data_IF_075271024231
#
_entry.id   IF_075271024231
#
_cell.length_a   1.000
_cell.length_b   1.000
_cell.length_c   1.000
_cell.angle_alpha   90.00
_cell.angle_beta   90.00
_cell.angle_gamma   90.00
#
_symmetry.space_group_name_H-M   'P 1'
#
loop_
_entity.id
_entity.type
_entity.pdbx_description
1 polymer ?
#
# COMPACT_ATOMS: atom_id res chain seq x y z
N UNK A 1 25.99 12.16 4.06
CA UNK A 1 25.58 13.94 3.99
C UNK A 1 23.95 13.40 3.46
N UNK A 2 23.45 14.42 3.98
CA UNK A 2 21.80 15.13 3.49
C UNK A 2 21.79 15.98 2.36
N UNK A 3 20.70 15.57 1.39
CA UNK A 3 20.64 16.29 0.73
C UNK A 3 20.01 17.62 0.57
N UNK A 4 20.32 18.60 1.99
CA UNK A 4 20.57 19.58 2.09
C UNK A 4 21.43 20.27 2.08
N UNK A 5 23.18 19.63 1.67
CA UNK A 5 24.04 20.10 2.64
C UNK A 5 24.56 19.40 3.46
N UNK A 6 24.17 19.15 4.18
CA UNK A 6 24.50 19.25 5.85
C UNK A 6 25.02 17.78 5.72
N UNK A 7 26.05 17.50 6.85
CA UNK A 7 27.09 16.15 7.02
C UNK A 7 27.08 15.87 8.36
N UNK A 8 26.59 14.84 8.58
CA UNK A 8 26.56 13.97 9.99
C UNK A 8 27.67 13.22 10.39
N UNK A 9 28.36 12.96 11.44
CA UNK A 9 29.70 12.48 11.44
C UNK A 9 29.16 11.32 12.57
N UNK A 10 29.61 9.89 12.71
CA UNK A 10 29.19 8.73 13.52
C UNK A 10 30.50 8.07 12.99
N UNK A 11 30.80 7.52 14.79
CA UNK A 11 31.72 6.93 14.66
C UNK A 11 31.05 5.28 14.43
N UNK A 12 29.84 5.15 15.09
CA UNK A 12 29.44 3.93 15.06
C UNK A 12 27.74 3.56 13.91
N UNK A 13 27.80 2.37 13.52
CA UNK A 13 26.66 2.29 13.14
C UNK A 13 25.26 3.03 13.16
N UNK A 14 24.53 3.58 12.30
CA UNK A 14 23.26 4.45 13.13
C UNK A 14 22.22 4.43 12.20
N UNK A 15 21.05 4.55 12.55
CA UNK A 15 19.89 4.52 11.45
C UNK A 15 19.50 6.00 10.96
N UNK A 16 18.73 5.50 9.94
CA UNK A 16 18.94 7.24 9.02
C UNK A 16 17.89 8.53 10.22
N UNK A 17 16.76 7.62 11.10
CA UNK A 17 16.09 8.33 11.84
C UNK A 17 16.88 9.07 12.72
N UNK A 18 17.94 8.27 13.21
CA UNK A 18 19.11 8.87 14.61
C UNK A 18 20.11 10.45 14.24
N UNK A 19 20.23 9.54 12.65
CA UNK A 19 21.30 10.52 12.26
C UNK A 19 20.62 12.06 11.85
N UNK A 20 19.11 11.73 11.22
CA UNK A 20 18.72 12.98 10.86
C UNK A 20 18.14 13.71 12.38
N UNK A 21 17.83 13.14 13.18
CA UNK A 21 17.50 13.70 14.70
C UNK A 21 18.76 14.05 15.66
N UNK A 22 19.65 13.59 15.37
CA UNK A 22 20.93 14.25 15.99
C UNK A 22 21.22 15.54 15.14
N UNK A 23 21.00 15.97 13.81
CA UNK A 23 21.11 16.69 13.32
C UNK A 23 20.18 17.98 13.42
N UNK A 24 19.27 17.82 12.98
CA UNK A 24 17.75 18.67 13.13
C UNK A 24 17.57 18.72 14.34
N UNK A 25 17.61 17.91 15.44
CA UNK A 25 16.74 18.23 16.50
C UNK A 25 15.48 17.13 16.80
N UNK A 26 14.99 17.23 16.10
CA UNK A 26 13.68 16.02 15.73
C UNK A 26 13.40 16.09 14.13
N UNK A 27 12.71 14.80 13.96
CA UNK A 27 12.51 14.66 12.57
C UNK A 27 11.10 14.65 12.60
N UNK A 28 10.52 15.51 11.53
CA UNK A 28 9.31 15.77 11.18
C UNK A 28 8.29 14.79 10.73
N UNK A 29 7.39 14.92 10.86
CA UNK A 29 5.71 13.67 11.06
C UNK A 29 5.28 13.73 9.67
N UNK A 30 6.01 14.87 8.53
CA UNK A 30 6.25 14.91 7.39
C UNK A 30 6.96 13.87 6.94
N UNK A 31 8.22 13.61 7.25
CA UNK A 31 9.21 12.45 6.59
C UNK A 31 8.88 11.26 6.97
N UNK A 32 8.58 10.25 5.94
CA UNK A 32 8.35 8.98 5.47
C UNK A 32 9.06 7.98 5.52
N UNK A 33 10.58 8.11 4.56
CA UNK A 33 11.13 7.38 4.46
C UNK A 33 12.38 8.56 4.19
N UNK A 34 13.53 7.41 3.43
CA UNK A 34 14.46 8.39 2.90
C UNK A 34 14.81 7.38 1.57
N UNK A 35 15.69 8.55 0.81
CA UNK A 35 16.62 7.56 -0.37
C UNK A 35 17.94 7.97 0.33
N UNK A 36 18.38 6.53 0.11
CA UNK A 36 19.76 6.41 0.50
C UNK A 36 21.00 5.74 -0.33
N UNK A 37 21.55 6.41 -0.77
CA UNK A 37 22.55 6.15 -2.45
C UNK A 37 21.39 5.76 -3.49
N UNK A 38 20.28 6.78 -3.03
CA UNK A 38 19.43 6.71 -4.51
C UNK A 38 18.39 5.59 -4.38
N UNK A 39 18.52 4.32 -3.00
CA UNK A 39 17.13 3.60 -3.19
C UNK A 39 16.58 4.13 -1.90
N UNK A 40 15.28 3.99 -1.98
CA UNK A 40 14.34 4.03 -0.92
C UNK A 40 14.21 3.16 0.52
N UNK A 41 14.58 3.72 1.45
CA UNK A 41 14.62 2.66 2.79
C UNK A 41 13.90 3.22 3.93
N UNK A 42 13.72 2.77 4.89
CA UNK A 42 12.91 3.07 6.07
C UNK A 42 13.70 4.00 6.94
N UNK A 43 12.91 4.68 7.68
CA UNK A 43 13.85 5.55 9.01
C UNK A 43 14.55 4.76 9.44
N UNK A 44 14.59 3.58 9.74
CA UNK A 44 14.66 2.35 11.12
C UNK A 44 16.35 1.69 10.42
N UNK A 45 16.43 2.46 9.00
CA UNK A 45 17.70 1.43 8.24
C UNK A 45 19.06 2.15 8.52
N UNK A 46 19.83 1.21 9.55
CA UNK A 46 20.94 1.32 9.82
C UNK A 46 21.94 1.65 8.55
N UNK A 47 23.31 2.64 8.55
CA UNK A 47 24.07 3.29 7.59
C UNK A 47 25.15 2.78 8.46
N UNK A 48 25.83 2.20 7.86
CA UNK A 48 27.48 1.68 8.52
C UNK A 48 28.65 2.36 7.48
N UNK A 49 28.20 2.93 6.24
CA UNK A 49 29.65 3.41 5.03
C UNK A 49 28.69 4.92 4.70
N UNK A 50 29.69 5.68 4.52
CA UNK A 50 29.57 7.10 3.66
C UNK A 50 28.36 6.96 2.55
N UNK A 51 27.37 7.93 3.02
CA UNK A 51 25.97 7.55 2.34
C UNK A 51 25.71 8.67 1.86
N UNK A 52 24.46 8.89 0.34
CA UNK A 52 24.03 9.66 0.02
C UNK A 52 22.32 10.09 1.06
N UNK A 53 22.49 11.02 1.62
CA UNK A 53 20.83 11.12 2.35
C UNK A 53 19.65 11.87 1.85
N UNK A 54 18.76 11.09 1.48
CA UNK A 54 17.42 12.58 0.94
C UNK A 54 16.24 11.73 1.78
N UNK A 55 15.63 12.78 3.08
CA UNK A 55 14.70 12.97 3.67
C UNK A 55 13.12 12.92 2.82
N UNK A 56 12.91 11.84 2.42
CA UNK A 56 10.96 11.99 1.68
C UNK A 56 10.14 11.56 2.67
N UNK A 57 9.09 13.01 1.63
CA UNK A 57 7.77 13.38 2.09
C UNK A 57 6.97 12.68 1.21
N UNK A 58 5.53 12.74 1.39
CA UNK A 58 4.74 12.74 1.04
C UNK A 58 4.46 13.80 -0.53
N UNK A 59 5.23 14.58 -0.57
CA UNK A 59 5.35 15.26 -1.87
C UNK A 59 6.46 14.40 -2.96
N UNK A 60 7.43 13.77 -2.46
CA UNK A 60 8.03 12.98 -3.17
C UNK A 60 6.96 11.29 -3.54
N UNK A 61 7.34 11.01 -4.98
CA UNK A 61 6.88 10.18 -5.66
C UNK A 61 6.96 8.33 -4.67
N UNK A 62 8.20 8.51 -3.97
CA UNK A 62 8.73 7.47 -3.58
C UNK A 62 8.24 7.15 -1.87
N UNK A 63 8.18 8.42 -1.31
CA UNK A 63 7.53 9.03 -0.01
C UNK A 63 6.05 8.47 -0.09
N UNK A 64 5.12 8.58 -1.56
CA UNK A 64 3.68 8.62 -1.65
C UNK A 64 3.50 6.94 -1.36
N UNK A 65 4.32 5.91 -2.15
CA UNK A 65 4.34 4.71 -2.33
C UNK A 65 4.75 3.74 -1.13
N UNK A 66 5.76 4.54 -0.39
CA UNK A 66 5.72 4.03 0.96
C UNK A 66 4.94 4.55 1.62
N UNK A 67 3.97 5.10 1.93
CA UNK A 67 2.40 5.60 2.63
C UNK A 67 1.61 4.55 2.43
N UNK A 68 1.63 4.65 0.86
CA UNK A 68 0.58 4.16 0.79
C UNK A 68 0.63 2.52 0.81
N UNK A 69 1.40 1.85 0.16
CA UNK A 69 1.93 0.69 0.40
C UNK A 69 2.22 -0.09 2.30
N UNK A 70 2.20 1.01 3.06
CA UNK A 70 1.75 1.31 4.91
C UNK A 70 0.31 1.10 5.21
N UNK A 71 0.04 1.73 4.24
CA UNK A 71 -1.85 1.64 4.36
C UNK A 71 -2.35 0.45 3.39
N UNK A 72 -1.88 0.05 3.18
CA UNK A 72 -2.48 -1.76 2.13
C UNK A 72 -2.16 -2.76 3.53
N UNK A 73 -1.01 -2.54 4.02
CA UNK A 73 -0.78 -3.61 5.13
C UNK A 73 -1.82 -3.29 6.48
N UNK A 74 -1.95 -1.93 6.73
CA UNK A 74 -2.73 -1.80 7.62
C UNK A 74 -4.09 -1.94 7.34
N UNK A 75 -4.72 -2.29 6.17
CA UNK A 75 -5.44 -3.29 5.63
C UNK A 75 -5.65 -4.45 6.09
N UNK A 76 -4.54 -5.27 5.38
CA UNK A 76 -4.43 -6.53 5.48
C UNK A 76 -4.45 -6.82 7.07
N UNK A 77 -4.05 -6.53 8.17
CA UNK A 77 -3.87 -6.36 8.88
C UNK A 77 -5.35 -6.20 9.46
N UNK A 78 -6.59 -5.65 9.58
CA UNK A 78 -7.63 -5.55 9.82
C UNK A 78 -8.14 -6.16 9.28
N UNK A 79 -8.00 -6.79 7.42
CA UNK A 79 -8.71 -8.15 7.63
C UNK A 79 -8.52 -9.34 8.35
N UNK A 80 -7.24 -9.33 8.54
CA UNK A 80 -6.73 -10.47 9.16
C UNK A 80 -7.41 -10.64 11.01
N UNK A 81 -7.81 -9.35 11.34
CA UNK A 81 -8.28 -9.32 12.81
C UNK A 81 -9.85 -9.79 12.40
N UNK A 82 -10.62 -9.05 11.29
CA UNK A 82 -11.74 -9.54 11.42
C UNK A 82 -12.14 -10.39 10.35
N UNK A 83 -11.38 -11.41 9.73
CA UNK A 83 -11.84 -12.75 9.24
C UNK A 83 -10.20 -13.14 9.24
N UNK A 84 -9.89 -13.92 10.23
CA UNK A 84 -8.81 -15.09 10.52
C UNK A 84 -8.61 -15.93 9.69
N UNK A 85 -9.47 -16.71 9.08
CA UNK A 85 -9.11 -17.49 7.52
C UNK A 85 -8.65 -16.98 6.23
N UNK A 86 -8.81 -15.39 6.06
CA UNK A 86 -8.93 -14.98 5.04
C UNK A 86 -7.17 -15.37 4.44
N UNK A 87 -6.98 -15.50 3.51
CA UNK A 87 -5.39 -15.59 3.08
C UNK A 87 -5.41 -14.22 2.10
N UNK A 88 -3.92 -13.90 2.13
CA UNK A 88 -3.64 -12.57 1.27
C UNK A 88 -2.61 -12.73 0.00
N UNK A 89 -2.51 -12.08 -0.73
CA UNK A 89 -1.72 -12.26 -1.61
C UNK A 89 -0.35 -11.27 -1.91
N UNK A 90 -0.96 -10.01 -2.64
CA UNK A 90 0.14 -9.15 -3.28
C UNK A 90 -0.82 -7.47 -2.87
N UNK A 91 -0.12 -6.39 -2.19
CA UNK A 91 -1.09 -5.42 -1.85
C UNK A 91 0.15 -4.06 -1.90
N UNK A 92 0.17 -3.86 -3.42
CA UNK A 92 1.11 -3.02 -3.96
C UNK A 92 0.67 -1.55 -3.94
N UNK A 93 1.68 -0.66 -3.53
CA UNK A 93 1.15 1.21 -4.23
C UNK A 93 0.54 1.26 -5.40
N UNK A 94 -0.18 2.06 -5.65
CA UNK A 94 -0.02 2.48 -7.38
C UNK A 94 0.10 4.31 -7.15
N UNK A 95 -0.63 4.54 -8.00
CA UNK A 95 -0.14 5.79 -8.78
C UNK A 95 -1.17 7.04 -8.03
N UNK A 96 -2.49 6.35 -7.42
CA UNK A 96 -3.32 6.63 -7.02
C UNK A 96 -3.70 6.38 -5.70
N UNK A 97 -3.23 5.17 -5.25
CA UNK A 97 -3.76 4.43 -4.13
C UNK A 97 -2.90 3.28 -3.53
N UNK A 98 -3.73 2.22 -3.49
CA UNK A 98 -2.98 0.75 -3.39
C UNK A 98 -4.07 -0.21 -3.23
N UNK A 99 -4.05 -1.48 -3.61
CA UNK A 99 -5.02 -2.58 -3.46
C UNK A 99 -4.20 -3.61 -2.84
N UNK A 100 -5.40 -4.72 -1.88
CA UNK A 100 -4.59 -5.58 -2.00
C UNK A 100 -5.91 -6.97 -1.96
N UNK A 101 -5.18 -8.06 -2.60
CA UNK A 101 -5.72 -9.38 -2.72
C UNK A 101 -6.33 -10.25 -1.56
N UNK A 102 -7.18 -10.42 -1.25
CA UNK A 102 -7.43 -11.89 -0.35
C UNK A 102 -8.45 -12.66 -1.20
N UNK A 103 -7.49 -13.65 -0.74
CA UNK A 103 -8.59 -15.41 -0.79
C UNK A 103 -9.98 -15.00 0.35
N UNK A 104 -10.72 -14.84 0.48
CA UNK A 104 -11.86 -15.22 1.48
C UNK A 104 -12.90 -15.89 1.22
N UNK A 105 -13.54 -16.33 2.19
CA UNK A 105 -14.72 -17.23 2.31
C UNK A 105 -15.97 -16.27 1.85
N UNK A 106 -15.71 -15.26 2.19
CA UNK A 106 -16.96 -14.38 2.70
C UNK A 106 -16.71 -12.76 1.35
N UNK A 107 -17.45 -12.55 1.02
CA UNK A 107 -17.52 -12.18 -0.34
C UNK A 107 -18.05 -10.52 0.53
N UNK A 108 -17.01 -9.80 0.34
CA UNK A 108 -16.34 -8.19 0.53
C UNK A 108 -17.59 -7.16 0.29
N UNK A 109 -18.62 -6.92 1.03
CA UNK A 109 -19.96 -6.13 0.33
C UNK A 109 -19.10 -4.81 1.07
N UNK A 110 -19.77 -3.28 0.44
CA UNK A 110 -19.80 -2.11 0.71
C UNK A 110 -19.88 -2.02 2.87
N UNK A 111 -20.64 -2.62 3.04
CA UNK A 111 -21.06 -3.05 4.82
C UNK A 111 -19.57 -3.48 5.49
N UNK A 112 -19.15 -4.48 4.75
CA UNK A 112 -17.51 -5.05 5.29
C UNK A 112 -16.31 -4.10 5.09
N UNK A 113 -16.36 -3.48 4.02
CA UNK A 113 -15.77 -2.63 3.32
C UNK A 113 -15.59 -1.46 4.70
N UNK A 114 -16.21 -1.02 5.37
CA UNK A 114 -16.72 0.07 6.38
C UNK A 114 -16.19 -0.71 7.84
N UNK A 115 -16.73 -1.99 7.93
CA UNK A 115 -15.78 -2.15 9.56
C UNK A 115 -14.52 -2.70 9.08
N UNK A 116 -14.23 -2.96 7.69
CA UNK A 116 -12.80 -3.15 7.81
C UNK A 116 -12.08 -1.52 8.03
N UNK A 117 -12.56 -0.74 7.10
CA UNK A 117 -12.40 0.49 7.48
C UNK A 117 -12.20 1.26 9.26
N UNK A 118 -13.24 0.84 10.11
CA UNK A 118 -13.37 0.89 11.49
C UNK A 118 -12.08 0.39 12.16
N UNK A 119 -11.69 -0.57 11.56
CA UNK A 119 -10.38 -1.79 12.38
C UNK A 119 -9.48 -0.91 11.77
N UNK A 120 -9.23 -0.60 10.92
CA UNK A 120 -7.97 0.09 10.48
C UNK A 120 -7.90 1.32 11.31
N UNK A 121 -9.07 2.12 11.76
CA UNK A 121 -8.59 3.14 12.32
C UNK A 121 -8.12 3.08 13.89
N UNK A 122 -8.54 1.78 14.32
CA UNK A 122 -7.91 1.26 15.52
C UNK A 122 -6.45 1.07 15.40
N UNK A 123 -6.25 0.14 14.63
CA UNK A 123 -4.71 0.07 14.51
C UNK A 123 -4.18 1.41 14.00
N UNK A 124 -4.52 2.54 13.35
CA UNK A 124 -4.08 3.47 13.59
C UNK A 124 -3.74 4.26 14.47
N UNK A 125 -4.92 4.55 15.29
CA UNK A 125 -4.67 4.49 16.44
C UNK A 125 -3.94 3.87 17.68
N UNK A 126 -3.74 2.87 17.87
CA UNK A 126 -2.57 2.28 18.40
C UNK A 126 -0.97 2.09 18.18
N UNK A 127 -1.10 2.97 17.02
CA UNK A 127 0.47 3.56 16.64
C UNK A 127 1.30 2.50 16.28
N UNK A 128 1.23 1.74 16.07
CA UNK A 128 2.01 -0.08 16.23
C UNK A 128 3.00 0.36 15.37
N UNK A 129 4.79 0.13 16.10
CA UNK A 129 6.10 0.06 15.30
C UNK A 129 5.79 -1.08 14.36
N UNK A 130 6.37 -0.78 12.90
CA UNK A 130 6.59 -1.04 12.03
C UNK A 130 8.46 -2.09 12.03
N UNK A 131 8.50 -3.32 12.28
CA UNK A 131 10.52 -4.07 12.31
C UNK A 131 10.38 -4.80 11.07
N UNK A 132 11.23 -4.46 10.72
CA UNK A 132 11.77 -5.24 9.63
C UNK A 132 12.55 -6.49 9.85
N UNK A 133 12.76 -7.32 9.60
CA UNK A 133 13.57 -8.78 10.11
C UNK A 133 13.87 -9.14 8.05
N UNK A 134 15.22 -9.97 8.34
CA UNK A 134 15.74 -10.91 7.60
C UNK A 134 15.77 -12.23 8.02
N UNK A 135 14.85 -12.97 7.43
CA UNK A 135 15.48 -14.24 7.40
C UNK A 135 16.33 -15.17 6.71
N UNK A 136 16.15 -16.36 6.61
CA UNK A 136 16.61 -17.31 6.12
C UNK A 136 15.33 -17.92 5.22
N UNK A 137 15.74 -18.88 3.85
CA UNK A 137 14.74 -19.21 3.02
C UNK A 137 13.84 -20.17 4.12
N UNK A 138 14.40 -20.98 4.78
CA UNK A 138 13.73 -22.25 5.55
C UNK A 138 13.18 -21.42 7.00
N UNK A 139 13.34 -20.51 7.58
CA UNK A 139 12.85 -20.07 8.10
C UNK A 139 11.64 -19.17 8.28
N UNK A 140 11.64 -18.35 6.84
CA UNK A 140 10.61 -17.93 6.24
C UNK A 140 9.76 -18.53 5.41
N UNK A 141 9.71 -19.76 4.96
CA UNK A 141 8.85 -20.71 5.01
C UNK A 141 8.22 -21.21 5.89
N UNK A 142 8.75 -22.06 7.02
CA UNK A 142 8.26 -22.54 8.16
C UNK A 142 7.80 -21.31 8.87
N UNK A 143 8.18 -19.95 8.83
CA UNK A 143 6.88 -18.85 9.28
C UNK A 143 5.64 -18.75 8.90
N UNK A 144 5.64 -19.32 7.10
CA UNK A 144 4.40 -18.44 6.65
C UNK A 144 4.17 -19.77 6.98
N UNK A 145 4.23 -21.27 7.16
CA UNK A 145 3.29 -22.71 7.07
C UNK A 145 2.59 -22.25 8.80
N UNK A 146 3.53 -21.87 9.63
CA UNK A 146 2.73 -21.64 10.77
C UNK A 146 1.44 -20.57 10.74
N UNK A 147 1.76 -19.52 10.15
CA UNK A 147 0.81 -18.48 9.55
C UNK A 147 -0.34 -18.69 8.63
N UNK A 148 -0.10 -19.93 8.55
CA UNK A 148 -1.24 -20.69 7.22
C UNK A 148 -1.47 -19.37 5.93
N UNK A 149 -0.56 -19.32 5.37
CA UNK A 149 -0.31 -18.14 4.16
C UNK A 149 0.48 -18.72 2.92
N UNK A 150 -0.24 -19.95 2.39
CA UNK A 150 -0.10 -20.23 1.11
C UNK A 150 0.74 -19.67 0.00
N UNK A 151 -0.12 -18.59 -0.08
CA UNK A 151 0.78 -17.79 -0.90
C UNK A 151 1.90 -17.05 -0.97
N UNK A 152 2.08 -16.35 0.62
CA UNK A 152 3.42 -16.64 0.48
C UNK A 152 4.54 -17.43 0.83
N UNK A 153 4.29 -19.18 0.92
CA UNK A 153 4.91 -19.78 0.96
C UNK A 153 5.40 -20.43 -0.79
N UNK A 154 3.97 -20.41 -1.41
CA UNK A 154 4.84 -20.13 -3.20
C UNK A 154 5.14 -19.06 -3.69
N UNK A 155 5.32 -17.94 -2.92
CA UNK A 155 6.24 -16.75 -3.22
C UNK A 155 7.64 -17.06 -3.13
N UNK A 156 7.77 -17.46 -1.80
CA UNK A 156 9.36 -17.89 -1.32
C UNK A 156 9.96 -18.96 -1.92
N UNK A 157 8.75 -20.05 -2.27
CA UNK A 157 9.66 -21.14 -3.28
C UNK A 157 10.24 -21.07 -4.35
N UNK A 158 9.39 -19.37 -5.09
CA UNK A 158 9.71 -19.41 -6.22
C UNK A 158 11.21 -18.15 -6.28
N UNK A 159 11.61 -17.70 -5.13
CA UNK A 159 12.67 -16.87 -5.37
C UNK A 159 13.97 -18.10 -4.89
N UNK A 160 15.25 -17.50 -5.24
CA UNK A 160 16.42 -17.85 -5.78
C UNK A 160 16.76 -18.28 -4.07
N UNK A 161 17.86 -19.28 -4.30
CA UNK A 161 18.43 -19.98 -2.60
C UNK A 161 18.66 -18.70 -2.00
N UNK A 162 19.89 -17.99 -2.32
CA UNK A 162 20.43 -17.23 -1.77
C UNK A 162 19.66 -15.97 -1.50
N UNK A 163 18.37 -15.44 -1.95
CA UNK A 163 17.53 -14.30 -1.78
C UNK A 163 17.59 -13.81 -0.47
N UNK A 164 17.43 -12.52 0.00
CA UNK A 164 17.20 -11.77 1.45
C UNK A 164 16.01 -12.05 1.65
N UNK A 165 15.26 -12.47 2.37
CA UNK A 165 13.74 -12.56 2.75
C UNK A 165 13.46 -11.37 3.62
N UNK A 166 12.50 -10.33 3.65
CA UNK A 166 12.05 -9.46 4.30
C UNK A 166 11.03 -9.76 4.66
N UNK A 167 10.87 -10.01 6.24
CA UNK A 167 9.57 -10.17 6.91
C UNK A 167 9.32 -8.74 7.70
N UNK A 168 8.15 -7.95 7.39
CA UNK A 168 7.40 -7.08 8.23
C UNK A 168 6.78 -7.66 9.37
N UNK A 169 6.59 -6.86 10.82
CA UNK A 169 5.77 -7.79 11.51
C UNK A 169 5.31 -6.07 12.25
N UNK A 170 4.20 -6.07 12.44
CA UNK A 170 3.32 -4.75 13.08
C UNK A 170 2.31 -5.19 14.08
N UNK A 171 2.91 -5.11 15.54
CA UNK A 171 2.36 -6.07 16.32
C UNK A 171 1.70 -7.60 16.65
N UNK A 172 0.87 -8.04 15.94
CA UNK A 172 0.68 -9.19 15.81
C UNK A 172 0.46 -9.48 14.69
N UNK A 173 0.54 -8.84 13.49
CA UNK A 173 0.16 -9.12 12.03
C UNK A 173 1.59 -8.76 11.95
N UNK A 174 2.12 -9.94 10.72
CA UNK A 174 3.15 -10.40 10.13
C UNK A 174 2.97 -10.85 8.56
N UNK A 175 3.88 -10.25 7.91
CA UNK A 175 3.96 -10.34 6.56
C UNK A 175 5.17 -10.70 5.65
N UNK A 176 4.81 -11.24 4.55
CA UNK A 176 6.83 -11.34 3.59
C UNK A 176 6.50 -10.16 2.52
N UNK A 177 7.05 -8.97 2.33
CA UNK A 177 7.09 -8.04 2.01
C UNK A 177 8.75 -7.42 1.79
N UNK A 178 8.88 -7.10 0.66
CA UNK A 178 10.10 -6.17 0.05
C UNK A 178 10.25 -4.95 0.50
N UNK A 179 9.33 -3.87 1.16
CA UNK A 179 8.96 -2.67 1.58
C UNK A 179 9.46 -2.04 0.69
N UNK A 180 9.58 -0.82 1.18
CA UNK A 180 9.98 0.04 2.74
C UNK A 180 8.86 0.10 3.04
N UNK A 181 8.76 0.60 4.59
CA UNK A 181 7.59 1.14 5.27
C UNK A 181 7.54 2.34 6.34
N UNK A 182 6.70 2.76 6.38
CA UNK A 182 6.40 4.14 7.52
C UNK A 182 7.14 3.03 8.62
N UNK A 183 7.85 3.92 9.50
CA UNK A 183 7.90 3.87 10.78
C UNK A 183 7.21 3.70 12.00
N UNK A 184 5.54 3.60 11.86
CA UNK A 184 4.29 3.57 12.31
C UNK A 184 3.21 3.41 11.91
N UNK A 185 2.28 2.33 11.97
CA UNK A 185 0.81 2.79 11.45
C UNK A 185 0.00 4.10 11.94
N UNK A 186 0.65 4.44 12.93
CA UNK A 186 0.20 5.74 13.80
C UNK A 186 -0.07 7.03 12.47
N UNK A 187 1.02 6.82 11.61
CA UNK A 187 1.35 7.68 10.52
C UNK A 187 0.44 7.98 9.47
N UNK A 188 -0.49 6.77 9.12
CA UNK A 188 -1.50 6.44 8.23
C UNK A 188 -3.09 6.94 8.50
N UNK A 189 -3.17 8.43 8.95
CA UNK A 189 -4.11 9.06 9.47
C UNK A 189 -5.61 8.94 8.88
N UNK A 190 -5.80 9.18 7.49
CA UNK A 190 -6.42 9.79 6.54
C UNK A 190 -6.65 8.57 5.43
N UNK A 191 -7.87 7.78 5.15
CA UNK A 191 -7.45 6.60 4.26
C UNK A 191 -9.30 6.48 4.17
N UNK A 192 -9.34 5.79 2.87
CA UNK A 192 -10.77 5.35 2.68
C UNK A 192 -10.50 4.01 1.57
N UNK A 193 -11.65 2.79 2.11
CA UNK A 193 -11.90 2.03 0.78
C UNK A 193 -12.52 2.50 -0.31
N UNK A 194 -12.55 1.94 -1.23
CA UNK A 194 -13.26 2.83 -2.50
C UNK A 194 -14.15 1.91 -3.14
N UNK A 195 -13.88 0.33 -3.04
CA UNK A 195 -14.38 -0.38 -4.09
C UNK A 195 -13.53 -2.31 -3.74
N UNK A 196 -14.27 -3.02 -3.89
CA UNK A 196 -14.26 -4.50 -4.55
C UNK A 196 -14.42 -5.21 -5.51
N UNK A 197 -13.12 -5.33 -5.92
CA UNK A 197 -13.81 -6.10 -7.16
C UNK A 197 -13.23 -7.43 -7.43
N UNK A 198 -13.43 -8.31 -8.21
CA UNK A 198 -12.56 -9.83 -8.71
C UNK A 198 -11.35 -9.42 -9.44
N UNK A 199 -10.36 -10.56 -9.27
CA UNK A 199 -9.03 -10.48 -9.78
C UNK A 199 -8.35 -11.52 -9.63
N UNK A 200 -8.42 -12.33 -10.97
CA UNK A 200 -7.48 -13.58 -11.00
C UNK A 200 -5.88 -13.66 -10.43
N UNK A 201 -6.02 -14.59 -9.74
CA UNK A 201 -4.24 -14.92 -9.17
C UNK A 201 -3.33 -14.94 -9.92
N UNK A 202 -2.28 -14.21 -9.76
CA UNK A 202 -1.45 -14.07 -10.86
C UNK A 202 -2.18 -13.69 -12.61
N UNK A 203 -3.05 -12.73 -12.30
CA UNK A 203 -3.61 -12.44 -14.06
C UNK A 203 -4.34 -13.51 -14.62
N UNK A 204 -3.77 -14.93 -14.15
CA UNK A 204 -4.54 -15.94 -15.27
C UNK A 204 -5.93 -16.37 -14.54
N UNK A 205 -6.64 -16.08 -15.88
CA UNK A 205 -8.06 -16.77 -15.40
C UNK A 205 -8.44 -18.11 -15.68
N UNK A 206 -7.26 -18.97 -15.49
CA UNK A 206 -7.66 -20.43 -14.85
C UNK A 206 -7.12 -20.30 -13.17
N UNK A 207 -6.86 -19.50 -12.76
CA UNK A 207 -6.36 -19.47 -11.56
C UNK A 207 -8.06 -18.80 -10.59
N UNK A 208 -7.64 -18.80 -9.64
CA UNK A 208 -8.89 -18.95 -8.17
C UNK A 208 -9.17 -17.71 -8.52
N UNK A 209 -10.37 -16.65 -8.91
CA UNK A 209 -10.55 -15.72 -8.23
C UNK A 209 -10.59 -14.98 -7.10
N UNK A 210 -9.72 -14.13 -6.78
CA UNK A 210 -9.41 -13.29 -5.29
C UNK A 210 -10.88 -12.24 -5.49
N UNK A 211 -10.41 -11.36 -4.46
CA UNK A 211 -11.49 -10.90 -3.68
C UNK A 211 -10.38 -9.14 -3.80
N UNK A 212 -9.92 -8.35 -4.52
CA UNK A 212 -9.27 -6.85 -4.60
C UNK A 212 -9.96 -5.67 -4.36
N UNK A 213 -9.52 -5.40 -3.54
CA UNK A 213 -9.64 -4.05 -2.44
C UNK A 213 -9.46 -3.40 -2.62
N UNK A 214 -9.88 -1.96 -2.75
CA UNK A 214 -8.98 -0.67 -3.36
C UNK A 214 -9.23 0.05 -2.00
N UNK A 215 -8.07 0.96 -2.60
CA UNK A 215 -8.08 2.02 -0.97
C UNK A 215 -7.30 3.14 -1.54
N UNK A 216 -7.25 4.39 -0.91
CA UNK A 216 -7.08 5.61 -1.07
C UNK A 216 -6.19 6.06 0.08
N UNK A 217 -5.45 6.74 0.63
CA UNK A 217 -4.30 7.12 2.06
C UNK A 217 -3.87 8.56 1.35
N UNK A 218 -3.68 9.34 2.60
CA UNK A 218 -3.30 10.75 2.56
C UNK A 218 -2.53 11.34 4.11
N UNK A 219 -1.90 11.98 3.66
CA UNK A 219 -1.33 12.57 5.27
C UNK A 219 -2.66 12.76 5.80
N UNK A 220 -3.72 13.30 5.45
CA UNK A 220 -4.57 14.52 6.37
C UNK A 220 -6.09 14.57 5.64
N UNK A 221 -6.97 14.48 6.48
CA UNK A 221 -8.14 14.23 5.80
C UNK A 221 -8.71 15.45 4.95
N UNK A 222 -7.93 16.29 5.05
CA UNK A 222 -8.17 17.65 4.45
C UNK A 222 -8.10 17.17 2.98
N UNK A 223 -7.13 16.81 2.68
CA UNK A 223 -6.47 16.03 1.23
C UNK A 223 -6.94 14.99 0.76
N UNK A 224 -7.76 13.89 1.91
CA UNK A 224 -8.62 12.94 1.67
C UNK A 224 -9.85 13.37 1.06
N UNK A 225 -10.46 14.67 1.61
CA UNK A 225 -11.83 14.56 1.42
C UNK A 225 -11.48 15.74 -0.13
N UNK A 226 -10.54 16.48 -0.13
CA UNK A 226 -10.56 17.24 -1.55
C UNK A 226 -9.97 16.16 -2.52
N UNK A 227 -9.84 15.16 -2.86
CA UNK A 227 -9.49 14.36 -3.53
C UNK A 227 -10.86 13.38 -4.16
N UNK A 228 -11.22 13.06 -2.79
CA UNK A 228 -12.84 12.25 -3.10
C UNK A 228 -13.74 13.18 -3.62
N UNK A 229 -13.60 14.79 -3.15
CA UNK A 229 -14.54 15.59 -3.96
C UNK A 229 -14.14 15.53 -5.31
N UNK A 230 -12.76 15.53 -6.04
CA UNK A 230 -12.51 15.83 -7.46
C UNK A 230 -12.83 14.10 -8.11
N UNK A 231 -12.73 13.35 -7.39
CA UNK A 231 -13.38 12.44 -8.36
C UNK A 231 -15.04 12.17 -8.06
N UNK A 232 -15.41 12.33 -7.15
CA UNK A 232 -16.97 12.49 -7.07
C UNK A 232 -17.68 13.87 -8.41
N UNK A 233 -17.02 14.65 -8.83
CA UNK A 233 -17.18 15.63 -9.88
C UNK A 233 -16.79 15.23 -11.18
N UNK A 234 -15.34 15.04 -11.24
CA UNK A 234 -15.15 13.76 -12.64
C UNK A 234 -16.14 13.07 -13.18
N UNK A 235 -16.61 12.20 -11.75
CA UNK A 235 -17.48 10.71 -11.90
C UNK A 235 -19.11 11.98 -12.75
N UNK A 236 -19.90 12.97 -12.28
CA UNK A 236 -20.46 13.59 -13.00
C UNK A 236 -20.30 14.08 -14.10
N UNK A 237 -18.97 14.28 -14.72
CA UNK A 237 -18.37 15.00 -16.09
C UNK A 237 -18.20 13.90 -17.04
N UNK A 238 -18.80 12.63 -16.65
CA UNK A 238 -18.73 11.31 -17.42
C UNK A 238 -18.85 11.35 -18.68
N UNK A 239 -18.51 11.78 -19.60
CA UNK A 239 -18.44 11.94 -21.34
C UNK A 239 -19.73 10.74 -21.66
N UNK A 240 -19.55 9.86 -21.20
CA UNK A 240 -20.12 8.44 -21.72
C UNK A 240 -21.86 8.69 -20.80
N UNK A 241 -22.04 9.26 -19.90
CA UNK A 241 -22.87 9.03 -18.75
C UNK A 241 -24.28 10.44 -19.74
N UNK A 242 -22.93 11.43 -19.63
CA UNK A 242 -23.44 12.91 -20.02
C UNK A 242 -23.88 12.50 -21.68
N UNK A 243 -23.64 12.03 -22.68
CA UNK A 243 -23.72 11.57 -23.63
C UNK A 243 -25.21 11.09 -23.99
N UNK A 244 -25.02 9.86 -22.66
CA UNK A 244 -26.32 9.12 -23.60
C UNK A 244 -27.37 9.70 -22.59
N UNK A 245 -27.31 10.62 -21.16
CA UNK A 245 -27.76 10.91 -20.94
C UNK A 245 -29.11 12.50 -21.70
N UNK A 246 -28.60 12.75 -23.03
CA UNK A 246 -28.29 14.16 -23.44
C UNK A 246 -28.77 13.63 -25.07
N UNK A 247 -28.95 12.15 -25.05
CA UNK A 247 -29.08 11.74 -26.56
C UNK A 247 -28.27 11.86 -27.53
N UNK A 248 -27.00 12.52 -27.16
CA UNK A 248 -25.95 12.40 -28.02
C UNK A 248 -25.28 11.09 -28.85
N UNK A 249 -25.58 10.06 -28.41
CA UNK A 249 -24.81 8.34 -28.75
C UNK A 249 -25.34 7.46 -27.86
N UNK A 250 -25.58 6.51 -28.32
CA UNK A 250 -26.25 4.97 -27.52
C UNK A 250 -25.27 3.97 -28.81
N UNK A 251 -25.32 2.60 -27.68
CA UNK A 251 -24.60 1.78 -28.36
C UNK A 251 -25.43 0.25 -28.67
N UNK A 252 -24.89 0.10 -29.72
CA UNK A 252 -26.51 -1.50 -29.68
C UNK A 252 -25.31 -2.43 -30.09
N UNK A 253 -25.45 -3.99 -29.27
CA UNK A 253 -24.63 -4.82 -29.25
C UNK A 253 -24.38 -5.26 -30.97
N UNK A 254 -25.47 -5.54 -31.56
CA UNK A 254 -25.46 -5.93 -32.88
C UNK A 254 -23.81 -5.00 -34.03
N UNK A 255 -23.62 -4.02 -33.72
CA UNK A 255 -22.79 -3.15 -34.60
C UNK A 255 -21.30 -3.53 -34.13
N UNK A 256 -21.42 -3.65 -32.55
CA UNK A 256 -20.08 -3.96 -32.09
C UNK A 256 -20.14 -3.52 -30.38
N UNK A 257 -19.44 -4.04 -29.39
CA UNK A 257 -19.44 -4.16 -28.63
C UNK A 257 -18.79 -2.94 -28.10
N UNK A 258 -19.56 -1.59 -26.95
CA UNK A 258 -18.34 -0.47 -26.71
C UNK A 258 -18.66 0.72 -27.97
N UNK A 259 -18.92 0.48 -28.91
CA UNK A 259 -19.24 1.08 -30.39
C UNK A 259 -20.09 2.25 -30.04
N UNK A 260 -19.89 3.74 -30.34
CA UNK A 260 -20.92 4.71 -30.15
C UNK A 260 -21.21 4.70 -31.86
N UNK A 261 -23.08 4.93 -31.71
CA UNK A 261 -23.63 5.53 -32.71
C UNK A 261 -23.87 6.90 -32.33
N UNK A 262 -23.73 7.58 -33.17
CA UNK A 262 -24.51 9.01 -32.95
C UNK A 262 -26.01 9.32 -32.93
N UNK A 263 -26.44 9.75 -31.96
CA UNK A 263 -27.91 10.07 -32.81
C UNK A 263 -28.16 11.14 -33.11
N UNK A 264 -29.93 11.70 -33.55
CA UNK A 264 -29.81 13.09 -34.41
C UNK A 264 -29.67 14.29 -33.62
N UNK A 265 -29.04 14.51 -32.32
CA UNK A 265 -28.80 15.55 -31.60
C UNK A 265 -27.25 15.17 -31.31
N UNK A 266 -26.00 14.17 -31.60
CA UNK A 266 -25.13 14.23 -31.37
C UNK A 266 -23.86 14.37 -32.74
#
# INVERSE_FOLDING_TARGET
>A
KFSDGQIFESAEPISVYEAAKSLYGSVSREVLAALVNGEAKELSTVISEDSDIKLLTFKDEEGKRVFRHTAAHIMAQAVKRLFPSTKQTIGPATDTGYFQDFDAEISFTPEILRDIEAEMKKIVKENLLIERSVLSKDDALALMRELDEPYKVERIEELPEDAEISIYRQGEYVDLCAGPHLHSTGAVKAFKLTQCTGAYYKGDQNNKMLQRVYGIAFPTKDELNEYVAQQEEALKRDHNKIGRELEYFTTVDSIGQGLPILLPKG
#
